data_IF_909900935806
#
_entry.id   IF_909900935806
#
_cell.length_a   1.000
_cell.length_b   1.000
_cell.length_c   1.000
_cell.angle_alpha   90.00
_cell.angle_beta   90.00
_cell.angle_gamma   90.00
#
_symmetry.space_group_name_H-M   'P 1'
#
loop_
_entity.id
_entity.type
_entity.pdbx_description
1 polymer ?
#
# COMPACT_ATOMS: atom_id res chain seq x y z
N UNK A 1 -4.74 9.58 -0.30
CA UNK A 1 -5.36 9.44 -1.27
C UNK A 1 -5.02 8.61 -1.79
N UNK A 2 -6.01 7.16 -1.76
CA UNK A 2 -5.63 5.76 -2.56
C UNK A 2 -6.40 5.92 -3.48
N UNK A 3 -5.76 5.05 -4.52
CA UNK A 3 -7.24 4.17 -6.00
C UNK A 3 -6.47 2.96 -6.00
N UNK A 4 -7.48 2.25 -5.78
CA UNK A 4 -7.00 0.65 -6.40
C UNK A 4 -6.92 0.61 -7.79
N UNK A 5 -6.02 -0.04 -8.47
CA UNK A 5 -6.35 -0.19 -10.06
C UNK A 5 -6.89 -1.76 -9.64
N UNK A 6 -6.70 -2.46 -10.83
CA UNK A 6 -7.42 -3.54 -11.58
C UNK A 6 -5.89 -4.20 -11.51
N UNK A 7 -5.51 -5.33 -11.01
CA UNK A 7 -4.79 -6.07 -11.46
C UNK A 7 -4.48 -6.97 -12.12
N UNK A 8 -3.51 -7.17 -12.86
CA UNK A 8 -3.91 -8.20 -14.37
C UNK A 8 -3.28 -9.87 -12.73
N UNK A 9 -2.76 -9.66 -12.00
CA UNK A 9 -2.46 -11.01 -11.09
C UNK A 9 -3.04 -10.71 -10.07
N UNK A 10 -4.49 -11.89 -9.54
CA UNK A 10 -5.11 -11.97 -8.50
C UNK A 10 -4.55 -11.93 -7.53
N UNK A 11 -3.34 -12.38 -6.86
CA UNK A 11 -2.56 -12.21 -5.67
C UNK A 11 -2.07 -11.12 -5.54
N UNK A 12 -2.31 -9.55 -6.36
CA UNK A 12 -1.93 -8.44 -6.17
C UNK A 12 -2.58 -7.47 -6.14
N UNK A 13 -2.30 -6.78 -5.20
CA UNK A 13 -3.18 -5.23 -5.10
C UNK A 13 -2.10 -4.48 -5.17
N UNK A 14 -2.50 -3.81 -6.51
CA UNK A 14 -1.97 -2.52 -7.25
C UNK A 14 -2.99 -1.32 -7.30
N UNK A 15 -2.07 -0.09 -6.26
CA UNK A 15 -2.72 0.95 -5.50
C UNK A 15 -1.58 2.44 -6.20
N UNK A 16 -2.59 3.14 -6.37
CA UNK A 16 -1.98 4.43 -6.35
C UNK A 16 -2.22 5.48 -5.33
N UNK A 17 -0.92 6.04 -4.53
CA UNK A 17 -1.04 6.87 -3.69
C UNK A 17 -0.51 8.56 -4.39
N UNK A 18 -1.38 9.21 -4.11
CA UNK A 18 -1.13 10.57 -4.03
C UNK A 18 -1.54 11.68 -3.37
N UNK A 19 -0.17 11.83 -2.93
CA UNK A 19 -0.60 13.14 -1.37
C UNK A 19 -0.38 12.43 -0.17
N UNK A 20 -0.72 13.04 0.64
CA UNK A 20 -0.75 12.30 2.08
C UNK A 20 -1.73 11.05 2.28
N UNK A 21 -0.95 10.23 2.70
CA UNK A 21 -2.09 8.92 3.05
C UNK A 21 -2.60 8.96 4.23
N UNK A 22 -4.25 8.80 4.53
CA UNK A 22 -4.98 9.12 5.67
C UNK A 22 -5.30 7.80 6.16
N UNK A 23 -6.14 8.46 7.34
CA UNK A 23 -6.76 6.59 8.25
C UNK A 23 -8.17 6.01 7.24
N UNK A 24 -8.46 7.35 6.77
CA UNK A 24 -9.53 6.41 5.74
C UNK A 24 -8.39 5.70 4.89
N UNK A 25 -7.88 6.14 4.09
CA UNK A 25 -7.20 5.24 2.98
C UNK A 25 -6.76 3.98 3.82
N UNK A 26 -6.41 3.54 4.80
CA UNK A 26 -5.93 2.61 5.66
C UNK A 26 -7.43 1.65 5.96
N UNK A 27 -8.29 2.44 6.20
CA UNK A 27 -9.74 1.98 6.12
C UNK A 27 -9.95 1.17 4.79
N UNK A 28 -9.91 1.70 3.71
CA UNK A 28 -10.29 1.48 2.40
C UNK A 28 -9.38 -0.06 1.95
N UNK A 29 -7.75 0.27 2.25
CA UNK A 29 -6.95 -0.87 1.37
C UNK A 29 -7.48 -2.08 2.42
N UNK A 30 -7.72 -2.13 3.57
CA UNK A 30 -8.22 -2.84 4.74
C UNK A 30 -9.36 -3.89 4.25
N UNK A 31 -10.76 -2.89 4.26
CA UNK A 31 -12.01 -3.51 3.59
C UNK A 31 -11.91 -4.23 2.30
N UNK A 32 -10.92 -3.93 1.43
CA UNK A 32 -10.60 -4.25 -0.43
C UNK A 32 -10.11 -5.60 0.33
N UNK A 33 -8.77 -5.79 0.99
CA UNK A 33 -8.17 -7.06 1.40
C UNK A 33 -9.49 -8.10 2.03
N UNK A 34 -10.15 -7.50 2.66
CA UNK A 34 -10.94 -8.84 3.65
C UNK A 34 -12.03 -9.42 2.18
N UNK A 35 -12.50 -8.45 1.12
CA UNK A 35 -13.30 -8.84 0.13
C UNK A 35 -12.61 -9.96 -0.57
N UNK A 36 -11.09 -9.51 -0.49
CA UNK A 36 -10.71 -9.69 -2.11
C UNK A 36 -10.19 -11.53 -1.89
N UNK A 37 -9.08 -11.44 -0.60
CA UNK A 37 -8.66 -12.71 0.10
C UNK A 37 -8.70 -13.09 1.19
N UNK A 38 -9.02 -14.29 1.39
CA UNK A 38 -9.46 -15.19 2.84
C UNK A 38 -8.54 -15.33 3.75
N UNK A 39 -8.65 -15.57 5.34
CA UNK A 39 -7.72 -14.83 6.40
C UNK A 39 -6.14 -16.03 5.81
N UNK A 40 -6.03 -16.65 5.34
CA UNK A 40 -4.56 -17.53 5.02
C UNK A 40 -3.93 -16.99 3.43
N UNK A 41 -5.02 -16.27 2.83
CA UNK A 41 -4.33 -16.10 1.83
C UNK A 41 -3.66 -14.98 1.58
N UNK A 42 -2.28 -15.56 0.87
CA UNK A 42 -1.06 -14.39 0.44
C UNK A 42 -1.88 -13.28 0.06
N UNK A 43 -1.05 -11.95 -0.43
CA UNK A 43 -1.08 -11.23 -1.44
C UNK A 43 -0.10 -10.79 -1.67
N UNK A 44 -0.18 -9.88 -2.51
CA UNK A 44 1.14 -8.86 -3.04
C UNK A 44 0.97 -7.48 -3.43
N UNK A 45 1.72 -6.59 -3.06
CA UNK A 45 0.94 -4.76 -2.77
C UNK A 45 1.97 -4.54 -4.13
N UNK A 46 1.44 -3.94 -5.20
CA UNK A 46 2.24 -2.43 -5.75
C UNK A 46 2.32 -1.50 -5.48
N UNK A 47 3.06 -0.98 -4.73
CA UNK A 47 2.46 0.57 -4.36
C UNK A 47 2.92 1.66 -5.68
N UNK A 48 2.23 2.44 -6.34
CA UNK A 48 2.85 3.29 -6.98
C UNK A 48 2.26 5.21 -6.75
N UNK A 49 3.53 5.55 -6.32
CA UNK A 49 3.69 6.62 -5.35
C UNK A 49 3.46 7.94 -6.52
N UNK A 50 2.46 8.59 -6.32
CA UNK A 50 2.37 10.31 -7.48
C UNK A 50 2.56 11.48 -5.90
N UNK A 51 3.24 12.43 -6.07
CA UNK A 51 3.36 13.47 -6.18
C UNK A 51 3.26 13.59 -4.33
N UNK A 52 4.12 12.74 -3.86
CA UNK A 52 4.22 12.36 -2.74
C UNK A 52 5.29 13.03 -1.65
N UNK A 53 5.73 13.92 -0.78
CA UNK A 53 6.78 14.32 0.13
C UNK A 53 7.29 13.40 0.45
N UNK A 54 8.56 13.13 1.06
CA UNK A 54 9.25 12.14 1.40
C UNK A 54 8.85 11.81 3.04
N UNK A 55 8.16 13.43 3.57
CA UNK A 55 7.77 13.37 4.92
C UNK A 55 6.72 12.57 4.90
N UNK A 56 5.37 11.76 3.78
CA UNK A 56 4.69 11.15 3.87
C UNK A 56 4.69 9.69 3.32
N UNK A 57 6.10 9.38 3.18
CA UNK A 57 6.40 8.16 2.70
C UNK A 57 7.19 7.44 4.62
N UNK A 58 7.91 8.61 4.95
CA UNK A 58 8.11 7.88 6.34
C UNK A 58 7.13 7.83 7.22
N UNK A 59 6.09 8.88 6.93
CA UNK A 59 4.57 9.01 7.79
C UNK A 59 3.69 7.54 7.50
N UNK A 60 3.98 6.56 6.26
CA UNK A 60 3.26 5.87 5.87
C UNK A 60 4.48 4.51 6.31
N UNK A 61 5.26 4.75 6.52
CA UNK A 61 5.93 3.13 7.49
C UNK A 61 5.36 3.04 8.85
N UNK A 62 5.47 4.29 9.68
CA UNK A 62 5.35 4.85 10.31
C UNK A 62 3.98 4.53 10.92
N UNK A 63 3.21 5.01 10.33
CA UNK A 63 1.49 4.70 10.70
C UNK A 63 0.87 3.77 10.10
N UNK A 64 1.87 2.82 9.21
CA UNK A 64 1.42 1.51 8.78
C UNK A 64 1.03 0.46 10.16
N UNK A 65 -0.05 1.07 10.91
CA UNK A 65 0.04 -0.12 12.14
C UNK A 65 -1.27 -0.75 11.52
N UNK A 66 -0.36 -1.79 10.04
CA UNK A 66 -1.24 -2.50 9.77
C UNK A 66 -1.57 -3.60 10.30
N UNK A 67 -2.86 -4.28 11.13
CA UNK A 67 -2.87 -5.12 11.88
C UNK A 67 -2.21 -6.24 12.08
N UNK A 68 -1.43 -6.83 12.88
CA UNK A 68 -0.55 -7.62 13.07
C UNK A 68 -0.68 -8.67 12.31
N UNK A 69 -2.31 -9.04 12.31
CA UNK A 69 -2.83 -10.54 12.12
C UNK A 69 -2.65 -10.13 10.11
N UNK A 70 -2.00 -9.58 9.80
CA UNK A 70 -2.50 -9.13 8.35
C UNK A 70 -1.05 -8.91 7.59
N UNK A 71 0.07 -8.61 8.13
CA UNK A 71 1.36 -9.05 8.02
C UNK A 71 1.92 -10.00 7.60
N UNK A 72 0.96 -11.18 8.05
CA UNK A 72 1.54 -12.79 7.92
C UNK A 72 0.86 -12.66 6.67
N UNK A 73 0.05 -12.60 6.08
CA UNK A 73 -0.36 -12.79 4.88
C UNK A 73 0.53 -11.89 3.62
N UNK A 74 1.21 -11.13 4.00
CA UNK A 74 2.00 -10.28 3.36
C UNK A 74 3.32 -11.15 2.36
N UNK A 75 3.36 -11.21 1.12
CA UNK A 75 4.12 -12.20 0.94
C UNK A 75 5.02 -10.88 -0.14
N UNK A 76 4.81 -9.84 -1.05
CA UNK A 76 5.49 -9.06 -1.77
C UNK A 76 5.15 -7.23 -1.51
N UNK A 77 6.25 -6.60 -1.35
CA UNK A 77 5.73 -5.26 -1.51
C UNK A 77 7.20 -4.38 -2.78
N UNK A 78 5.99 -4.09 -3.19
CA UNK A 78 7.29 -3.51 -4.98
C UNK A 78 6.20 -1.85 -4.39
N UNK A 79 7.91 -1.14 -4.61
CA UNK A 79 7.60 0.50 -4.91
C UNK A 79 7.79 0.88 -5.81
N UNK A 80 6.93 1.97 -6.87
CA UNK A 80 7.43 2.81 -7.80
C UNK A 80 6.87 4.15 -7.20
N UNK A 81 8.25 4.69 -7.12
CA UNK A 81 8.49 5.91 -7.17
C UNK A 81 9.08 7.03 -8.36
N UNK A 82 8.66 8.30 -8.12
CA UNK A 82 9.81 9.28 -8.94
C UNK A 82 10.86 9.12 -8.83
N UNK A 83 12.12 9.19 -9.01
CA UNK A 83 13.21 9.25 -9.37
C UNK A 83 13.81 10.14 -7.83
N UNK A 84 13.35 11.50 -7.68
CA UNK A 84 13.65 12.89 -7.03
C UNK A 84 13.29 12.67 -5.76
N UNK A 85 12.63 11.74 -5.45
CA UNK A 85 12.63 11.48 -3.77
C UNK A 85 13.59 10.03 -3.50
N UNK A 86 14.10 9.65 -4.21
CA UNK A 86 14.81 8.41 -3.35
C UNK A 86 16.24 9.06 -2.97
N UNK A 87 16.00 10.29 -2.77
CA UNK A 87 17.53 11.38 -2.46
C UNK A 87 17.79 11.57 -1.30
N UNK A 88 16.80 11.03 0.09
CA UNK A 88 16.36 11.13 1.28
C UNK A 88 16.72 10.27 2.13
N UNK A 89 17.37 8.55 1.54
CA UNK A 89 17.63 7.77 2.25
C UNK A 89 19.40 7.94 2.73
#
# INVERSE_FOLDING_TARGET
MIEILHSRDPSTIALVFSGKATEQDAEVLDGYVKVSFKEDEKFNILAIMKDVDGSTFKGMIDGVTFDMKRWSQFNKFAVISEKDWIGFM
#
